data_IF_812320291029
#
_entry.id   IF_812320291029
#
_cell.length_a   1.000
_cell.length_b   1.000
_cell.length_c   1.000
_cell.angle_alpha   90.00
_cell.angle_beta   90.00
_cell.angle_gamma   90.00
#
_symmetry.space_group_name_H-M   'P 1'
#
loop_
_entity.id
_entity.type
_entity.pdbx_description
1 polymer ?
#
# COMPACT_ATOMS: atom_id res chain seq x y z
N UNK A 1 23.86 1.71 -28.75
CA UNK A 1 24.52 2.51 -27.75
C UNK A 1 23.66 4.17 -27.46
N UNK A 2 23.06 4.39 -28.91
CA UNK A 2 21.96 5.46 -29.04
C UNK A 2 20.85 5.69 -28.38
N UNK A 3 20.49 4.15 -27.87
CA UNK A 3 19.27 4.21 -27.12
C UNK A 3 19.56 4.30 -25.50
N UNK A 4 20.88 3.69 -25.17
CA UNK A 4 21.75 3.71 -23.62
C UNK A 4 21.70 4.95 -23.55
N UNK A 5 21.95 6.19 -24.74
CA UNK A 5 22.59 7.30 -24.54
C UNK A 5 21.32 8.14 -24.20
N UNK A 6 20.49 7.95 -25.24
CA UNK A 6 19.22 8.58 -24.77
C UNK A 6 18.30 8.47 -23.47
N UNK A 7 18.25 7.50 -23.19
CA UNK A 7 17.42 6.73 -21.54
C UNK A 7 18.66 7.02 -20.69
N UNK A 8 19.93 7.23 -20.34
CA UNK A 8 20.86 8.35 -19.49
C UNK A 8 20.41 9.62 -19.57
N UNK A 9 20.19 10.54 -20.62
CA UNK A 9 20.09 11.86 -20.92
C UNK A 9 18.61 12.25 -20.39
N UNK A 10 17.55 11.34 -20.44
CA UNK A 10 16.52 11.40 -19.99
C UNK A 10 16.03 11.49 -18.40
N UNK A 11 16.89 10.17 -17.96
CA UNK A 11 16.63 10.10 -16.52
C UNK A 11 17.46 11.13 -15.97
N UNK A 12 18.78 11.63 -16.51
CA UNK A 12 19.38 12.64 -16.28
C UNK A 12 18.68 14.37 -16.21
N UNK A 13 17.47 14.38 -17.00
CA UNK A 13 16.84 15.35 -16.99
C UNK A 13 15.42 15.40 -16.37
N UNK A 14 15.32 14.04 -15.58
CA UNK A 14 14.57 13.67 -14.64
C UNK A 14 14.99 14.23 -13.61
N UNK A 15 16.49 13.90 -13.07
CA UNK A 15 17.07 14.19 -12.08
C UNK A 15 17.67 15.49 -11.65
N UNK A 16 17.54 16.13 -12.92
CA UNK A 16 17.82 17.60 -12.84
C UNK A 16 16.38 18.45 -12.91
N UNK A 17 15.22 18.09 -13.25
CA UNK A 17 14.18 18.52 -13.22
C UNK A 17 13.39 18.60 -11.80
N UNK A 18 14.14 16.99 -10.34
CA UNK A 18 13.95 16.93 -9.14
C UNK A 18 15.49 17.88 -8.54
N UNK A 19 16.19 18.14 -9.43
CA UNK A 19 17.46 18.80 -8.75
C UNK A 19 16.89 20.33 -8.97
N UNK A 20 16.45 20.53 -9.45
CA UNK A 20 15.85 22.22 -9.55
C UNK A 20 14.73 22.72 -8.29
N UNK A 21 14.51 21.25 -7.08
CA UNK A 21 13.68 21.39 -6.29
C UNK A 21 14.64 21.11 -5.18
N UNK A 22 15.82 21.82 -4.26
CA UNK A 22 16.16 21.12 -3.39
C UNK A 22 16.15 21.41 -1.73
N UNK A 23 15.44 20.75 -1.04
CA UNK A 23 15.21 20.98 0.21
C UNK A 23 16.46 20.85 1.09
N UNK A 24 17.06 21.83 1.68
CA UNK A 24 17.68 21.37 2.74
C UNK A 24 17.47 21.63 4.18
N UNK A 25 17.18 20.27 4.91
CA UNK A 25 17.35 20.51 6.57
C UNK A 25 18.29 20.45 6.35
N UNK A 26 19.16 21.14 7.44
CA UNK A 26 20.26 21.18 7.89
C UNK A 26 20.36 19.92 9.34
N UNK A 27 20.51 18.71 9.39
CA UNK A 27 20.57 17.87 10.59
C UNK A 27 21.72 17.79 10.83
N UNK A 28 22.31 18.74 11.38
CA UNK A 28 23.20 18.36 12.90
C UNK A 28 22.43 17.78 14.27
N UNK A 29 22.58 16.26 13.68
CA UNK A 29 22.32 15.57 14.47
C UNK A 29 24.07 15.04 15.26
N UNK A 30 23.46 15.11 16.94
CA UNK A 30 24.66 14.49 17.37
C UNK A 30 23.60 13.29 18.16
N UNK A 31 24.88 12.39 17.89
CA UNK A 31 24.40 11.17 18.06
C UNK A 31 24.72 10.84 19.88
N UNK A 32 24.00 11.43 20.63
CA UNK A 32 23.74 10.92 22.09
C UNK A 32 22.59 10.57 22.26
N UNK A 33 22.30 9.38 22.37
CA UNK A 33 20.79 8.88 22.84
C UNK A 33 20.12 9.13 23.85
N UNK A 34 19.59 9.81 23.84
CA UNK A 34 18.33 10.66 25.29
C UNK A 34 17.17 10.56 24.30
N UNK A 35 16.12 10.05 25.17
CA UNK A 35 14.54 10.34 24.92
C UNK A 35 13.86 11.65 24.56
N UNK A 36 14.70 12.84 24.51
CA UNK A 36 14.52 14.20 24.61
C UNK A 36 13.47 14.55 23.18
N UNK A 37 12.19 14.09 23.67
CA UNK A 37 11.21 15.44 22.18
C UNK A 37 11.99 16.36 20.98
N UNK A 38 12.69 15.85 19.95
CA UNK A 38 13.54 16.79 19.35
C UNK A 38 12.60 17.98 18.70
N UNK A 39 13.07 19.14 19.69
CA UNK A 39 12.66 20.39 18.32
C UNK A 39 12.48 20.34 17.35
N UNK A 40 11.83 20.48 16.62
CA UNK A 40 11.65 20.47 15.18
C UNK A 40 13.22 21.20 14.42
N UNK A 41 13.18 20.98 13.20
CA UNK A 41 14.27 21.79 12.28
C UNK A 41 13.74 23.27 11.99
N UNK A 42 14.96 24.03 11.37
CA UNK A 42 14.44 25.03 10.35
C UNK A 42 13.71 24.22 9.09
N UNK A 43 13.02 24.26 8.27
CA UNK A 43 12.85 23.98 6.99
C UNK A 43 13.22 25.24 6.34
N UNK A 44 13.77 25.08 5.17
CA UNK A 44 13.77 26.59 4.00
C UNK A 44 13.34 26.10 2.77
N UNK A 45 12.61 26.85 2.48
CA UNK A 45 12.03 26.59 0.75
C UNK A 45 12.28 27.50 -0.33
N UNK A 46 13.60 27.47 -0.83
CA UNK A 46 14.09 27.98 -1.80
C UNK A 46 13.54 27.75 -3.21
N UNK A 47 13.20 29.11 -3.82
CA UNK A 47 12.86 29.05 -5.42
C UNK A 47 13.99 29.06 -6.30
N UNK A 48 14.12 28.27 -7.16
CA UNK A 48 15.67 28.30 -7.87
C UNK A 48 15.51 29.44 -8.94
N UNK A 49 14.51 30.15 -9.74
CA UNK A 49 14.21 31.25 -10.73
C UNK A 49 14.50 32.59 -9.88
N UNK A 50 14.31 32.73 -8.70
CA UNK A 50 14.86 33.81 -8.07
C UNK A 50 15.28 34.01 -7.25
N UNK A 51 16.15 32.46 -6.48
CA UNK A 51 17.03 32.86 -5.28
C UNK A 51 15.93 33.41 -4.37
N UNK A 52 14.86 33.17 -4.21
CA UNK A 52 13.67 33.63 -2.68
C UNK A 52 13.98 32.58 -1.95
N UNK A 53 13.81 32.86 -0.68
CA UNK A 53 13.91 31.97 0.51
C UNK A 53 12.37 32.03 1.33
N UNK A 54 11.91 31.19 1.84
CA UNK A 54 10.54 30.62 2.97
C UNK A 54 11.00 30.06 3.69
N UNK A 55 11.21 30.91 5.34
CA UNK A 55 11.77 29.79 6.43
C UNK A 55 10.68 29.35 7.21
N UNK A 56 10.76 28.12 7.59
CA UNK A 56 9.61 27.20 8.65
C UNK A 56 10.46 26.76 9.56
N UNK A 57 9.81 27.29 10.83
CA UNK A 57 10.98 27.09 12.16
C UNK A 57 9.85 25.74 12.91
N UNK A 58 10.77 25.01 13.57
CA UNK A 58 10.03 24.01 14.30
C UNK A 58 9.41 22.81 13.45
N UNK A 59 9.87 22.53 12.38
CA UNK A 59 9.28 21.52 11.52
C UNK A 59 9.73 19.82 11.86
N UNK A 60 8.71 19.24 11.88
CA UNK A 60 9.09 17.70 12.15
C UNK A 60 8.76 16.95 10.92
N UNK A 61 7.60 17.26 10.24
CA UNK A 61 8.28 16.54 8.74
C UNK A 61 7.24 17.70 7.54
N UNK A 62 7.92 16.81 6.67
CA UNK A 62 6.84 17.95 4.59
C UNK A 62 6.63 16.66 4.18
N UNK A 63 5.59 17.03 3.58
CA UNK A 63 5.25 16.60 1.65
C UNK A 63 4.40 17.03 0.96
N UNK A 64 5.25 16.84 -0.30
CA UNK A 64 4.80 17.57 -1.40
C UNK A 64 3.48 16.67 -1.94
N UNK A 65 2.63 17.29 -2.71
CA UNK A 65 1.74 16.65 -3.35
C UNK A 65 2.54 16.18 -4.70
N UNK A 66 1.28 15.58 -5.66
CA UNK A 66 2.04 14.16 -6.76
C UNK A 66 2.16 15.66 -8.10
N UNK A 67 2.01 16.68 -8.00
CA UNK A 67 2.16 17.45 -8.86
C UNK A 67 3.30 18.63 -8.59
N UNK A 68 3.95 18.56 -7.52
CA UNK A 68 4.95 19.71 -6.90
C UNK A 68 4.22 21.38 -6.84
N UNK A 69 2.82 21.16 -6.41
CA UNK A 69 2.64 22.32 -6.47
C UNK A 69 1.76 23.00 -5.22
N UNK A 70 1.82 22.20 -4.16
CA UNK A 70 1.97 22.39 -2.53
C UNK A 70 2.66 21.26 -1.36
N UNK A 71 3.03 22.30 -0.68
CA UNK A 71 4.24 21.22 0.65
C UNK A 71 3.07 20.99 1.76
N UNK A 72 3.31 20.50 2.46
CA UNK A 72 2.08 20.43 3.59
C UNK A 72 3.12 19.63 4.83
N UNK A 73 3.79 21.03 6.15
CA UNK A 73 4.41 20.91 7.00
C UNK A 73 3.97 20.54 8.08
N UNK A 74 4.55 19.58 8.73
CA UNK A 74 4.02 19.66 10.13
C UNK A 74 5.83 20.39 10.99
N UNK A 75 4.65 20.88 12.30
CA UNK A 75 5.52 21.87 12.80
C UNK A 75 5.28 21.23 14.20
N UNK A 76 6.48 21.18 15.62
CA UNK A 76 6.33 20.23 16.88
C UNK A 76 5.95 22.14 17.45
N UNK A 77 6.03 21.37 18.83
CA UNK A 77 5.55 22.35 19.84
C UNK A 77 6.99 22.70 20.42
N UNK A 78 7.18 23.80 20.55
CA UNK A 78 8.64 24.43 21.19
C UNK A 78 8.67 24.26 22.43
N UNK A 79 9.62 23.11 22.89
CA UNK A 79 9.74 22.54 24.28
C UNK A 79 10.05 23.65 25.30
N UNK A 80 10.41 24.77 24.93
CA UNK A 80 10.76 26.19 26.38
C UNK A 80 9.45 27.07 26.20
N UNK A 81 8.67 26.83 25.50
CA UNK A 81 7.60 27.41 25.39
C UNK A 81 6.10 27.18 25.38
N UNK A 82 5.77 27.10 26.81
CA UNK A 82 4.53 26.22 27.30
C UNK A 82 3.05 26.63 26.22
N UNK A 83 3.19 27.84 25.97
CA UNK A 83 2.25 28.60 24.73
C UNK A 83 2.64 28.20 23.46
N UNK A 84 3.20 27.46 23.10
CA UNK A 84 3.64 27.15 21.76
C UNK A 84 2.63 26.01 21.50
N UNK A 85 2.30 25.37 19.98
CA UNK A 85 1.25 24.87 19.70
C UNK A 85 2.03 24.17 18.61
N UNK A 86 1.39 22.69 18.11
CA UNK A 86 2.20 22.42 17.14
C UNK A 86 0.96 22.68 15.68
N UNK A 87 1.35 22.79 14.37
CA UNK A 87 0.94 23.37 13.41
C UNK A 87 0.62 22.21 11.95
N UNK A 88 0.01 21.80 11.85
CA UNK A 88 -0.25 21.30 9.94
C UNK A 88 -0.37 22.54 9.13
N UNK A 89 0.62 23.05 8.24
CA UNK A 89 0.11 23.83 7.34
C UNK A 89 0.48 23.61 6.35
N UNK A 90 -0.57 24.42 5.62
CA UNK A 90 -0.31 23.92 3.40
C UNK A 90 -0.26 24.92 3.17
N UNK A 91 1.68 24.67 2.35
CA UNK A 91 1.68 26.18 1.75
C UNK A 91 1.71 25.88 0.08
N UNK A 92 1.46 26.45 -0.28
CA UNK A 92 0.44 26.41 -2.30
C UNK A 92 1.91 27.25 -2.71
N UNK A 93 3.06 26.44 -3.89
CA UNK A 93 4.07 27.01 -3.65
C UNK A 93 3.67 28.03 -5.12
N UNK A 94 2.50 27.72 -5.85
CA UNK A 94 2.35 28.97 -6.61
C UNK A 94 1.94 30.04 -6.72
N UNK A 95 0.51 30.20 -5.70
CA UNK A 95 0.29 31.65 -5.08
C UNK A 95 1.07 32.30 -3.85
N UNK A 96 1.73 30.98 -2.72
CA UNK A 96 2.94 32.08 -1.80
C UNK A 96 1.60 31.63 -0.36
N UNK A 97 0.88 31.44 -0.61
CA UNK A 97 -0.34 31.55 0.39
C UNK A 97 -0.31 29.95 1.50
N UNK A 98 -0.29 30.37 2.71
CA UNK A 98 -0.44 29.58 3.76
C UNK A 98 -1.63 29.11 4.24
N UNK A 99 -2.64 27.88 4.29
CA UNK A 99 -3.38 27.74 4.71
C UNK A 99 -3.06 27.20 6.24
N UNK A 100 -3.54 27.26 7.30
CA UNK A 100 -3.55 26.28 8.44
C UNK A 100 -4.59 25.26 8.73
N UNK A 101 -4.14 24.02 8.03
CA UNK A 101 -4.91 22.55 8.47
C UNK A 101 -5.44 22.41 9.43
N UNK A 102 -4.08 22.25 10.48
CA UNK A 102 -4.89 21.87 11.67
C UNK A 102 -3.78 22.55 12.88
N UNK A 103 -4.30 22.70 14.18
CA UNK A 103 -3.81 23.52 15.69
C UNK A 103 -3.63 22.34 16.59
N UNK A 104 -3.09 22.31 17.18
CA UNK A 104 -3.13 22.40 18.40
C UNK A 104 -2.90 20.38 18.73
N UNK A 105 -2.57 19.66 18.21
CA UNK A 105 -2.37 18.55 18.13
C UNK A 105 -1.45 17.97 18.83
N UNK A 106 -1.71 16.46 19.57
CA UNK A 106 -0.45 15.66 20.20
C UNK A 106 0.44 14.90 19.08
N UNK A 107 -0.32 14.30 18.15
CA UNK A 107 0.47 13.33 17.03
C UNK A 107 -0.17 13.12 15.72
N UNK A 108 0.19 13.73 14.47
CA UNK A 108 -0.07 13.55 13.47
C UNK A 108 0.93 12.62 12.53
N UNK A 109 0.00 11.85 11.86
CA UNK A 109 0.41 10.69 10.96
C UNK A 109 0.16 10.47 9.35
N UNK A 110 0.59 9.75 8.86
CA UNK A 110 -0.17 8.97 7.28
C UNK A 110 -0.67 10.63 6.30
N UNK A 111 -0.29 11.18 5.97
CA UNK A 111 -0.34 12.33 5.24
C UNK A 111 -0.30 11.84 3.84
N UNK A 112 -1.50 11.85 3.25
CA UNK A 112 -2.58 11.71 1.88
C UNK A 112 -2.85 12.59 1.17
N UNK A 113 -2.50 13.10 0.02
CA UNK A 113 -2.79 13.95 -0.62
C UNK A 113 -3.49 12.61 -1.92
N UNK A 114 -5.03 13.67 -2.35
CA UNK A 114 -5.32 12.87 -3.66
C UNK A 114 -4.55 13.44 -5.02
N UNK A 115 -4.70 12.57 -5.97
CA UNK A 115 -3.75 12.58 -7.00
C UNK A 115 -4.11 13.99 -7.73
N UNK A 116 -4.64 14.78 -7.75
CA UNK A 116 -4.80 16.42 -8.24
C UNK A 116 -4.93 17.10 -7.09
N UNK A 117 -3.84 16.99 -6.06
CA UNK A 117 -3.73 17.79 -5.05
C UNK A 117 -4.61 18.34 -4.14
N UNK A 118 -5.94 18.46 -4.68
CA UNK A 118 -7.06 19.06 -3.52
C UNK A 118 -7.80 19.01 -2.72
N UNK A 119 -7.54 17.28 -2.26
CA UNK A 119 -7.44 16.82 -1.12
C UNK A 119 -6.47 16.24 -0.14
N UNK A 120 -6.45 16.25 0.89
CA UNK A 120 -5.68 15.89 2.05
C UNK A 120 -6.37 15.40 2.83
N UNK A 121 -5.65 13.98 3.54
CA UNK A 121 -6.05 13.27 4.99
C UNK A 121 -4.85 12.93 5.21
N UNK A 122 -5.19 12.69 6.71
CA UNK A 122 -3.87 12.30 7.43
C UNK A 122 -4.76 11.89 9.19
N UNK A 123 -4.13 11.06 9.58
CA UNK A 123 -4.78 10.09 10.90
C UNK A 123 -4.02 11.40 12.06
N UNK A 124 -4.66 11.58 12.98
CA UNK A 124 -3.90 12.13 14.21
C UNK A 124 -4.92 12.21 15.56
N UNK A 125 -3.88 12.48 16.74
CA UNK A 125 -4.45 12.23 17.84
C UNK A 125 -4.28 13.66 18.39
N UNK A 126 -5.60 14.40 19.09
CA UNK A 126 -5.32 15.77 19.38
C UNK A 126 -6.29 15.96 20.94
N UNK A 127 -6.65 14.66 21.43
CA UNK A 127 -8.06 15.49 22.49
C UNK A 127 -7.16 14.80 23.66
N UNK A 128 -6.60 13.84 23.76
CA UNK A 128 -5.82 13.42 24.95
C UNK A 128 -4.77 13.93 25.56
N UNK A 129 -5.10 13.95 26.83
CA UNK A 129 -3.96 14.55 28.19
C UNK A 129 -2.62 13.89 27.90
N UNK A 130 -1.42 14.51 27.91
CA UNK A 130 0.03 14.10 27.82
C UNK A 130 0.15 12.88 29.26
N UNK A 131 -1.13 12.62 29.81
CA UNK A 131 -0.97 11.62 30.83
C UNK A 131 -2.18 10.61 30.49
N UNK A 132 -2.57 11.10 29.33
CA UNK A 132 -3.51 9.84 29.28
C UNK A 132 -2.70 8.08 28.86
N UNK A 133 -3.54 6.99 29.42
CA UNK A 133 -2.55 5.78 29.50
C UNK A 133 -3.80 4.96 27.87
N UNK A 134 -4.66 5.41 27.12
CA UNK A 134 -5.14 5.27 25.98
C UNK A 134 -4.99 7.08 25.28
N UNK A 135 -5.06 6.55 23.78
CA UNK A 135 -4.75 7.82 22.79
C UNK A 135 -5.55 7.57 21.96
N UNK A 136 -6.76 7.81 21.35
CA UNK A 136 -7.75 7.85 19.96
C UNK A 136 -7.57 8.28 18.76
N UNK A 137 -6.76 7.63 17.62
CA UNK A 137 -6.29 8.55 16.70
C UNK A 137 -7.98 8.69 15.89
N UNK A 138 -7.80 9.97 15.37
CA UNK A 138 -9.36 10.25 14.31
C UNK A 138 -8.63 10.50 12.59
N UNK A 139 -9.23 9.51 12.10
CA UNK A 139 -9.10 10.73 10.39
C UNK A 139 -10.21 11.56 10.07
N UNK A 140 -8.52 12.58 9.45
CA UNK A 140 -9.06 14.08 9.47
C UNK A 140 -8.81 14.02 8.32
N UNK A 141 -9.71 15.55 7.85
CA UNK A 141 -9.73 15.64 5.91
C UNK A 141 -10.07 16.82 5.82
N UNK A 142 -9.10 17.90 4.51
CA UNK A 142 -9.04 18.66 3.96
C UNK A 142 -9.35 18.65 2.47
N UNK A 143 -10.07 19.88 2.38
CA UNK A 143 -10.48 19.87 0.77
C UNK A 143 -10.13 21.68 0.24
N UNK A 144 -9.42 22.41 1.22
CA UNK A 144 -9.52 23.80 1.01
C UNK A 144 -11.36 24.49 1.34
N UNK A 145 -12.11 23.97 1.24
CA UNK A 145 -13.78 24.41 1.40
C UNK A 145 -13.48 25.33 2.98
N UNK A 146 -12.87 24.66 3.67
CA UNK A 146 -12.76 25.12 5.49
C UNK A 146 -11.84 25.71 5.96
N UNK A 147 -11.88 26.50 6.61
CA UNK A 147 -10.73 27.24 7.19
C UNK A 147 -9.56 26.27 7.82
N UNK A 148 -9.87 24.95 8.34
CA UNK A 148 -9.43 23.65 9.02
C UNK A 148 -10.02 22.28 8.52
N UNK A 149 -9.26 21.41 8.64
CA UNK A 149 -9.49 19.87 8.62
C UNK A 149 -10.35 19.66 9.89
N UNK A 150 -11.64 19.15 9.08
CA UNK A 150 -12.71 18.05 9.46
C UNK A 150 -12.38 16.62 10.23
N UNK A 151 -13.39 15.97 11.38
CA UNK A 151 -13.05 14.59 11.15
C UNK A 151 -14.14 14.00 10.24
N UNK A 152 -13.27 13.19 9.51
CA UNK A 152 -14.01 11.89 8.75
C UNK A 152 -14.52 11.29 9.19
N UNK A 153 -13.41 10.23 10.36
CA UNK A 153 -13.97 9.07 10.81
C UNK A 153 -13.38 8.70 12.18
N UNK A 154 -13.62 8.25 13.17
CA UNK A 154 -13.33 7.87 14.45
C UNK A 154 -14.03 7.04 15.23
N UNK A 155 -13.87 6.38 16.13
CA UNK A 155 -14.14 5.29 16.85
C UNK A 155 -15.79 5.03 17.14
N UNK A 156 -17.01 6.25 16.88
CA UNK A 156 -18.10 6.06 17.23
C UNK A 156 -18.91 6.21 15.34
N UNK A 157 -17.79 6.35 14.23
CA UNK A 157 -18.12 6.44 13.31
C UNK A 157 -19.33 5.23 12.43
N UNK A 158 -20.66 5.24 11.92
CA UNK A 158 -21.40 4.64 11.50
C UNK A 158 -20.56 3.70 10.49
N UNK A 159 -20.61 2.11 10.49
CA UNK A 159 -19.68 1.31 9.96
C UNK A 159 -18.80 1.00 10.77
N UNK A 160 -18.27 1.38 11.70
CA UNK A 160 -16.70 0.96 12.46
C UNK A 160 -17.20 0.19 13.62
N UNK A 161 -16.58 -1.08 13.63
CA UNK A 161 -16.55 -2.64 14.09
C UNK A 161 -17.03 -1.87 15.57
N UNK A 162 -17.31 -2.37 16.56
CA UNK A 162 -17.47 -2.46 17.91
C UNK A 162 -16.28 -2.55 19.37
N UNK A 163 -15.69 -1.89 19.56
CA UNK A 163 -14.14 -2.25 19.89
C UNK A 163 -13.37 -2.19 18.92
N UNK A 164 -12.96 -0.99 17.91
CA UNK A 164 -12.14 -1.06 17.00
C UNK A 164 -12.14 0.70 17.01
N UNK A 165 -10.96 1.27 16.90
CA UNK A 165 -10.71 2.68 16.40
C UNK A 165 -9.82 2.73 15.13
N UNK A 166 -9.70 4.13 14.52
CA UNK A 166 -8.91 4.00 13.72
C UNK A 166 -7.17 4.35 13.95
N UNK A 167 -6.61 3.43 12.91
CA UNK A 167 -5.42 2.90 13.31
C UNK A 167 -4.13 4.07 12.88
N UNK A 168 -3.30 4.18 13.76
CA UNK A 168 -2.23 5.32 13.05
C UNK A 168 -0.77 4.38 12.22
N UNK A 169 -1.24 2.66 12.43
CA UNK A 169 -0.25 1.96 11.78
C UNK A 169 -0.98 1.29 10.83
N UNK A 170 -2.08 2.46 9.72
CA UNK A 170 -2.77 1.84 8.92
C UNK A 170 -1.76 2.60 7.71
N UNK A 171 -1.97 1.96 6.07
CA UNK A 171 -1.79 2.91 5.48
C UNK A 171 -2.85 3.72 5.14
N UNK A 172 -2.55 4.80 4.53
CA UNK A 172 -3.89 5.97 3.90
C UNK A 172 -3.62 6.28 2.66
N UNK A 173 -4.86 6.00 2.24
CA UNK A 173 -4.48 6.48 0.56
C UNK A 173 -5.86 6.84 -0.39
N UNK A 174 -5.82 7.56 -1.11
CA UNK A 174 -7.12 8.24 -1.90
C UNK A 174 -6.84 7.16 -3.01
N UNK A 175 -8.58 6.73 -3.65
CA UNK A 175 -8.19 6.42 -4.61
C UNK A 175 -7.63 7.28 -6.01
N UNK A 176 -7.01 7.04 -6.96
CA UNK A 176 -7.10 7.67 -8.47
C UNK A 176 -7.79 8.75 -8.49
N UNK A 177 -9.05 8.63 -8.63
CA UNK A 177 -10.05 9.45 -8.79
C UNK A 177 -10.18 10.03 -7.73
N UNK A 178 -9.94 10.02 -6.67
CA UNK A 178 -9.95 11.09 -5.08
C UNK A 178 -11.63 10.67 -4.51
N UNK A 179 -12.18 9.14 -5.58
CA UNK A 179 -13.91 9.58 -4.54
C UNK A 179 -13.91 8.89 -3.22
N UNK A 180 -12.64 7.46 -3.38
CA UNK A 180 -12.55 6.70 -2.23
C UNK A 180 -10.81 7.12 -1.17
N UNK A 181 -11.42 6.86 0.33
CA UNK A 181 -10.11 7.18 0.88
C UNK A 181 -10.05 5.24 1.80
N UNK A 182 -9.02 5.17 1.58
CA UNK A 182 -8.66 4.02 2.22
C UNK A 182 -7.45 4.41 3.48
N UNK A 183 -8.06 3.44 4.68
CA UNK A 183 -7.63 3.84 5.52
C UNK A 183 -7.30 2.47 6.88
N UNK A 184 -6.35 2.65 8.08
CA UNK A 184 -6.11 1.26 8.71
C UNK A 184 -7.52 1.12 9.98
N UNK A 185 -8.10 0.57 10.51
CA UNK A 185 -8.81 0.14 11.46
C UNK A 185 -7.98 -0.66 12.21
N UNK A 186 -8.53 -0.62 13.83
CA UNK A 186 -7.75 -1.89 14.31
C UNK A 186 -8.63 -1.63 16.08
N UNK A 187 -8.53 -3.21 16.32
CA UNK A 187 -8.84 -3.29 17.75
C UNK A 187 -7.89 -2.25 19.05
N UNK A 188 -9.23 -1.71 19.74
CA UNK A 188 -8.76 -0.69 20.84
C UNK A 188 -7.91 -2.02 21.43
N UNK A 189 -6.93 -1.52 22.09
CA UNK A 189 -5.68 -2.35 22.93
C UNK A 189 -6.08 -1.65 24.38
N UNK A 190 -6.06 -3.16 25.20
CA UNK A 190 -6.35 -2.09 26.90
C UNK A 190 -5.75 -1.16 27.42
N UNK A 191 -5.98 -0.25 28.10
CA UNK A 191 -4.86 0.39 28.88
C UNK A 191 -3.72 -0.40 29.21
N UNK A 192 -2.60 -0.03 29.47
CA UNK A 192 -1.33 -0.73 30.27
C UNK A 192 -1.72 -0.58 31.68
N UNK A 193 -1.93 -1.52 32.29
CA UNK A 193 -1.70 -1.67 34.12
C UNK A 193 -0.80 -1.22 34.35
N UNK A 194 -0.58 0.25 35.50
CA UNK A 194 0.27 0.89 35.83
C UNK A 194 0.18 0.86 37.32
N UNK A 195 -0.24 -0.14 38.00
CA UNK A 195 -0.44 -0.25 39.59
C UNK A 195 0.74 -1.62 39.65
N UNK A 196 1.10 -2.69 38.52
CA UNK A 196 2.03 -3.76 38.94
C UNK A 196 3.50 -2.88 38.01
N UNK A 197 4.06 -3.53 39.04
CA UNK A 197 5.60 -2.94 38.30
C UNK A 197 6.11 -4.27 37.47
N UNK A 198 7.00 -3.95 36.15
CA UNK A 198 7.80 -5.12 35.39
C UNK A 198 8.00 -6.18 36.01
N UNK A 199 8.13 -6.42 37.16
CA UNK A 199 9.19 -7.42 37.63
C UNK A 199 8.02 -8.28 38.54
N UNK A 200 6.82 -7.45 38.42
CA UNK A 200 5.90 -8.74 39.17
C UNK A 200 4.93 -8.83 38.29
N UNK A 201 5.05 -8.85 37.38
CA UNK A 201 4.45 -9.16 36.05
C UNK A 201 4.66 -11.06 35.68
N UNK A 202 3.76 -11.60 35.78
CA UNK A 202 3.96 -13.40 35.61
C UNK A 202 4.44 -13.25 33.44
N UNK A 203 5.52 -13.46 33.37
CA UNK A 203 5.73 -14.24 31.93
C UNK A 203 5.35 -15.74 31.69
N UNK A 204 3.94 -15.54 30.92
CA UNK A 204 2.93 -16.62 30.54
C UNK A 204 3.16 -16.82 29.44
N UNK A 205 3.99 -18.07 28.76
CA UNK A 205 3.96 -18.73 27.29
C UNK A 205 2.58 -19.39 27.20
N UNK A 206 2.19 -19.75 26.54
CA UNK A 206 0.82 -20.31 26.45
C UNK A 206 1.01 -21.08 25.12
N UNK A 207 1.71 -22.52 25.17
CA UNK A 207 1.81 -23.30 23.48
C UNK A 207 0.24 -23.98 23.54
N UNK A 208 -0.52 -23.87 22.70
CA UNK A 208 -1.66 -24.37 22.08
C UNK A 208 -1.63 -25.00 21.08
N UNK A 209 -1.90 -26.21 20.58
CA UNK A 209 -2.36 -27.00 19.48
C UNK A 209 -3.25 -26.99 17.94
N UNK A 210 -3.89 -25.95 18.46
CA UNK A 210 -4.74 -25.18 17.82
C UNK A 210 -4.15 -23.53 16.84
N UNK A 211 -3.34 -22.97 17.62
CA UNK A 211 -2.64 -21.72 17.31
C UNK A 211 -2.08 -21.94 16.15
N UNK A 212 -2.79 -20.89 15.18
CA UNK A 212 -2.20 -20.88 13.65
C UNK A 212 -0.52 -20.59 13.08
N UNK A 213 -0.20 -20.10 14.43
CA UNK A 213 1.46 -19.17 14.36
C UNK A 213 1.66 -20.62 15.46
N UNK A 214 3.05 -20.94 15.00
CA UNK A 214 4.09 -21.05 16.14
C UNK A 214 4.65 -20.36 17.21
N UNK A 215 4.05 -20.98 18.50
CA UNK A 215 4.81 -20.06 19.52
C UNK A 215 6.39 -19.06 19.84
N UNK A 216 7.14 -19.72 19.04
CA UNK A 216 8.15 -18.55 18.79
C UNK A 216 8.09 -17.85 17.94
N UNK A 217 7.28 -18.14 16.99
CA UNK A 217 6.57 -17.36 15.87
C UNK A 217 5.87 -16.21 16.39
N UNK A 218 5.24 -16.31 17.15
CA UNK A 218 3.83 -15.56 17.69
C UNK A 218 5.06 -14.28 18.35
N UNK A 219 6.08 -15.03 19.03
CA UNK A 219 7.04 -14.06 20.30
C UNK A 219 7.73 -12.96 19.25
N UNK A 220 8.58 -13.52 17.93
CA UNK A 220 8.94 -12.39 16.86
C UNK A 220 8.00 -11.55 16.50
N UNK A 221 6.75 -12.29 16.07
CA UNK A 221 5.98 -11.35 15.30
C UNK A 221 5.27 -10.08 16.15
N UNK A 222 5.46 -10.21 17.67
CA UNK A 222 4.02 -9.32 18.56
C UNK A 222 4.73 -7.72 18.27
N UNK A 223 5.80 -7.76 18.00
CA UNK A 223 5.69 -5.78 17.64
C UNK A 223 4.55 -5.83 16.39
N UNK A 224 4.49 -6.53 15.63
CA UNK A 224 3.87 -6.39 14.32
C UNK A 224 2.36 -6.82 14.50
N UNK A 225 2.53 -8.26 15.02
CA UNK A 225 0.77 -8.21 15.98
C UNK A 225 -0.05 -6.85 16.71
N UNK A 226 0.67 -6.60 17.72
CA UNK A 226 0.63 -4.99 18.27
C UNK A 226 0.52 -3.71 17.26
N UNK A 227 0.61 -3.73 16.10
CA UNK A 227 0.54 -2.73 15.41
C UNK A 227 -0.75 -2.79 13.72
N UNK A 228 -0.96 -4.51 14.21
CA UNK A 228 -2.09 -5.06 13.07
C UNK A 228 -3.40 -4.25 13.18
N UNK A 229 -4.00 -4.15 11.70
CA UNK A 229 -4.97 -3.55 11.41
C UNK A 229 -5.10 -3.50 10.30
N UNK A 230 -6.80 -3.29 9.90
CA UNK A 230 -7.28 -3.70 8.98
C UNK A 230 -8.04 -2.88 7.82
N UNK A 231 -7.79 -2.91 6.51
CA UNK A 231 -7.98 -2.00 5.75
C UNK A 231 -9.88 -1.68 5.93
N UNK A 232 -10.25 -0.21 5.74
CA UNK A 232 -11.65 -0.01 5.46
C UNK A 232 -11.51 1.28 4.75
N UNK A 233 -12.89 2.05 4.16
CA UNK A 233 -12.76 2.58 3.08
C UNK A 233 -14.39 3.61 3.52
N UNK A 234 -13.91 5.16 3.31
CA UNK A 234 -14.64 6.12 3.31
C UNK A 234 -15.00 6.47 2.40
N UNK A 235 -16.33 6.94 1.86
CA UNK A 235 -16.36 8.14 0.62
C UNK A 235 -16.42 9.39 1.56
N UNK A 236 -15.00 10.36 0.99
CA UNK A 236 -14.92 11.67 1.74
C UNK A 236 -16.90 12.25 1.30
N UNK A 237 -17.16 13.32 2.27
CA UNK A 237 -18.81 13.71 2.74
C UNK A 237 -19.95 12.37 2.80
N UNK A 238 -19.55 11.05 3.09
CA UNK A 238 -20.73 10.38 3.46
C UNK A 238 -19.69 10.50 4.85
N UNK A 239 -20.73 9.81 5.89
CA UNK A 239 -21.01 9.20 7.50
C UNK A 239 -20.77 8.32 7.80
N UNK A 240 -20.77 7.31 6.56
CA UNK A 240 -20.60 5.97 6.68
C UNK A 240 -19.36 5.07 6.13
N UNK A 241 -18.25 4.09 7.32
CA UNK A 241 -17.14 3.67 6.68
C UNK A 241 -17.45 2.11 6.47
N UNK A 242 -16.90 1.85 5.61
CA UNK A 242 -17.06 0.15 4.91
C UNK A 242 -15.44 -0.30 5.33
N UNK A 243 -15.89 -1.74 6.22
CA UNK A 243 -14.36 -2.33 7.16
C UNK A 243 -14.23 -3.60 5.73
N UNK A 244 -13.11 -3.52 4.97
CA UNK A 244 -12.65 -4.29 4.01
C UNK A 244 -12.05 -5.70 4.79
N UNK A 245 -10.84 -5.21 5.69
CA UNK A 245 -10.11 -5.86 6.10
C UNK A 245 -10.54 -7.04 7.69
N UNK A 246 -10.64 -8.25 8.00
CA UNK A 246 -10.77 -8.47 8.89
C UNK A 246 -9.42 -10.16 9.35
N UNK A 247 -9.69 -10.55 10.41
CA UNK A 247 -8.75 -11.47 10.71
C UNK A 247 -8.49 -12.99 9.94
N UNK A 248 -10.07 -12.56 8.66
CA UNK A 248 -9.89 -14.08 7.92
C UNK A 248 -9.81 -13.32 6.55
N UNK A 249 -9.78 -12.58 6.40
CA UNK A 249 -9.50 -11.50 4.93
C UNK A 249 -8.41 -9.91 5.42
N UNK A 250 -6.51 -10.97 5.80
CA UNK A 250 -5.87 -9.72 6.39
C UNK A 250 -5.44 -8.76 5.40
N UNK A 251 -5.17 -9.31 4.12
CA UNK A 251 -4.16 -8.74 2.97
C UNK A 251 -5.37 -8.40 2.16
N UNK A 252 -5.36 -6.85 1.97
CA UNK A 252 -6.27 -6.56 0.50
C UNK A 252 -5.47 -5.54 -0.19
N UNK A 253 -5.63 -5.88 -1.08
CA UNK A 253 -5.05 -5.57 -2.27
C UNK A 253 -6.25 -4.52 -2.98
N UNK A 254 -5.75 -3.09 -3.17
CA UNK A 254 -6.53 -2.37 -4.25
C UNK A 254 -6.72 -2.58 -5.16
N UNK A 255 -7.79 -2.17 -6.38
CA UNK A 255 -7.83 -2.93 -7.42
C UNK A 255 -8.23 -1.53 -8.25
N UNK A 256 -7.92 -1.41 -9.69
CA UNK A 256 -7.95 -0.51 -10.57
C UNK A 256 -7.38 1.02 -9.55
N UNK A 257 -6.33 0.53 -9.08
CA UNK A 257 -5.92 2.34 -7.91
C UNK A 257 -6.54 2.42 -7.10
N UNK A 258 -7.58 2.50 -6.24
CA UNK A 258 -8.60 1.73 -5.96
C UNK A 258 -9.81 2.15 -6.63
N UNK A 259 -9.52 2.69 -7.70
CA UNK A 259 -11.39 3.58 -8.40
C UNK A 259 -12.25 1.84 -8.35
N UNK A 260 -11.93 0.69 -8.45
CA UNK A 260 -12.68 -0.22 -8.45
C UNK A 260 -13.81 -0.31 -7.48
N UNK A 261 -15.52 -0.97 -7.61
CA UNK A 261 -15.71 -1.13 -6.38
C UNK A 261 -15.83 -1.97 -5.86
N UNK A 262 -14.67 -3.01 -5.66
CA UNK A 262 -14.55 -3.91 -5.07
C UNK A 262 -12.30 -4.68 -4.78
N UNK A 263 -12.22 -5.09 -3.92
CA UNK A 263 -10.57 -5.34 -2.81
C UNK A 263 -10.46 -6.33 -3.56
N UNK A 264 -9.68 -7.24 -3.47
CA UNK A 264 -9.53 -8.60 -3.57
C UNK A 264 -8.93 -8.42 -2.10
N UNK A 265 -9.16 -9.70 -1.53
CA UNK A 265 -8.72 -9.67 0.17
C UNK A 265 -7.97 -10.96 0.26
N UNK A 266 -7.08 -11.42 0.82
CA UNK A 266 -6.74 -12.94 0.80
C UNK A 266 -6.47 -13.17 2.28
N UNK A 267 -5.93 -14.43 2.62
CA UNK A 267 -5.40 -14.98 4.41
C UNK A 267 -4.75 -16.49 3.70
N UNK A 268 -3.78 -16.49 4.57
CA UNK A 268 -3.70 -18.33 4.72
C UNK A 268 -3.86 -18.74 5.83
N UNK A 269 -5.10 -17.94 7.10
CA UNK A 269 -5.25 -18.47 8.04
C UNK A 269 -5.88 -20.49 7.97
N UNK A 270 -5.05 -21.11 9.19
CA UNK A 270 -5.49 -22.18 9.03
C UNK A 270 -4.59 -23.29 8.48
N UNK A 271 -3.73 -22.30 7.26
CA UNK A 271 -2.52 -22.99 6.28
C UNK A 271 -1.05 -22.55 6.71
N UNK A 272 -1.31 -22.13 7.81
CA UNK A 272 0.56 -21.59 8.18
C UNK A 272 1.46 -22.46 8.94
N UNK A 273 0.94 -23.41 9.72
CA UNK A 273 1.42 -24.51 10.29
C UNK A 273 2.56 -25.53 9.17
N UNK A 274 1.88 -26.12 8.34
CA UNK A 274 1.83 -26.73 6.99
C UNK A 274 3.08 -26.11 6.43
N UNK A 275 3.30 -25.00 6.25
CA UNK A 275 4.41 -24.27 5.30
C UNK A 275 5.75 -24.74 6.16
N UNK A 276 6.09 -24.87 7.32
CA UNK A 276 6.85 -25.87 8.27
C UNK A 276 7.65 -26.98 7.30
N UNK A 277 6.98 -27.93 6.70
CA UNK A 277 7.13 -28.92 6.27
C UNK A 277 6.96 -29.08 4.59
N UNK A 278 5.83 -28.33 4.01
CA UNK A 278 5.48 -28.12 2.57
C UNK A 278 6.30 -27.14 1.72
N UNK A 279 6.83 -26.10 2.63
CA UNK A 279 7.52 -25.38 2.13
C UNK A 279 6.63 -24.17 1.09
N UNK A 280 5.37 -24.48 1.55
CA UNK A 280 4.35 -23.46 0.83
C UNK A 280 3.39 -23.55 1.68
N UNK A 281 2.54 -21.91 1.74
CA UNK A 281 1.12 -22.54 2.24
C UNK A 281 0.40 -21.83 0.93
N UNK A 282 -0.83 -22.26 1.24
CA UNK A 282 -2.54 -22.11 0.80
C UNK A 282 -2.93 -21.10 1.29
N UNK A 283 -3.94 -20.12 0.10
CA UNK A 283 -4.57 -19.38 0.65
C UNK A 283 -5.73 -18.98 -0.10
N UNK A 284 -6.45 -18.19 0.71
CA UNK A 284 -7.97 -18.11 0.19
C UNK A 284 -8.48 -16.74 -0.48
N UNK A 285 -9.36 -16.61 -1.60
CA UNK A 285 -8.91 -15.15 -2.28
C UNK A 285 -10.51 -15.06 -1.70
N UNK A 286 -10.69 -13.66 -1.82
CA UNK A 286 -12.07 -12.94 -1.98
C UNK A 286 -12.22 -11.67 -2.74
N UNK A 287 -13.35 -11.72 -3.41
CA UNK A 287 -13.47 -10.17 -3.44
C UNK A 287 -14.69 -9.60 -2.45
N UNK A 288 -14.12 -8.31 -2.35
CA UNK A 288 -14.87 -7.48 -1.18
C UNK A 288 -15.52 -6.46 -1.60
N UNK A 289 -16.76 -6.10 -2.01
CA UNK A 289 -16.92 -4.66 -2.06
C UNK A 289 -17.04 -3.69 -1.48
N UNK A 290 -16.29 -2.80 -1.99
CA UNK A 290 -15.61 -1.22 -1.12
C UNK A 290 -17.58 -0.60 -1.14
N UNK A 291 -18.63 -0.68 -1.25
CA UNK A 291 -19.74 -0.11 -1.10
C UNK A 291 -20.34 -0.72 0.09
N UNK A 292 -20.17 -1.72 0.38
CA UNK A 292 -21.14 -2.38 1.32
C UNK A 292 -20.64 -3.65 2.23
N UNK A 293 -19.35 -4.07 1.73
CA UNK A 293 -18.74 -4.78 2.86
C UNK A 293 -18.64 -6.65 2.41
N UNK A 294 -19.60 -6.69 1.48
CA UNK A 294 -20.04 -7.69 1.04
C UNK A 294 -19.11 -8.87 0.38
N UNK A 295 -18.87 -10.20 0.79
CA UNK A 295 -18.00 -11.00 0.34
C UNK A 295 -18.20 -11.89 -0.29
N UNK A 296 -17.46 -12.47 -1.84
CA UNK A 296 -17.69 -13.28 -2.78
C UNK A 296 -16.33 -13.84 -2.59
N UNK A 297 -16.35 -15.91 -2.10
CA UNK A 297 -15.27 -15.92 -2.51
C UNK A 297 -14.87 -16.12 -3.81
N UNK A 298 -13.35 -16.30 -4.38
CA UNK A 298 -12.77 -16.75 -5.32
C UNK A 298 -12.34 -17.91 -5.49
N UNK A 299 -11.55 -18.58 -4.77
CA UNK A 299 -10.91 -19.54 -4.32
C UNK A 299 -10.55 -20.07 -2.90
N UNK A 300 -10.54 -20.84 -2.13
CA UNK A 300 -10.53 -21.30 -1.24
C UNK A 300 -8.98 -22.35 -1.18
N UNK A 301 -8.07 -22.06 -0.41
CA UNK A 301 -7.16 -22.79 -0.65
C UNK A 301 -6.29 -23.20 -1.41
N UNK A 302 -6.11 -22.51 -1.83
CA UNK A 302 -5.16 -22.53 -3.36
C UNK A 302 -3.50 -22.57 -3.37
N UNK A 303 -2.57 -23.10 -3.75
CA UNK A 303 -1.27 -23.13 -3.66
C UNK A 303 -0.45 -21.65 -3.62
N UNK A 304 -1.11 -21.17 -4.62
CA UNK A 304 -1.05 -19.71 -5.75
C UNK A 304 -1.26 -18.50 -5.16
N UNK A 305 -0.55 -17.46 -5.05
CA UNK A 305 -1.04 -16.15 -4.94
C UNK A 305 -1.72 -15.43 -5.80
N UNK A 306 -3.19 -14.76 -5.61
CA UNK A 306 -4.60 -14.02 -5.81
C UNK A 306 -3.99 -12.54 -6.55
N UNK A 307 -3.88 -12.27 -7.94
CA UNK A 307 -3.43 -10.97 -7.88
C UNK A 307 -4.63 -10.64 -8.90
N UNK A 308 -5.01 -8.98 -8.86
CA UNK A 308 -6.01 -8.77 -9.50
C UNK A 308 -4.98 -7.98 -11.05
N UNK A 309 -6.37 -8.12 -11.88
CA UNK A 309 -5.83 -7.66 -13.32
C UNK A 309 -5.70 -6.05 -12.91
N UNK A 310 -5.12 -5.24 -14.16
CA UNK A 310 -5.08 -3.46 -13.60
C UNK A 310 -6.41 -2.81 -13.45
N UNK A 311 -7.27 -3.56 -14.58
CA UNK A 311 -8.74 -2.99 -14.48
C UNK A 311 -9.61 -3.71 -13.59
N UNK A 312 -9.07 -4.85 -13.20
CA UNK A 312 -10.18 -5.32 -12.22
C UNK A 312 -11.15 -6.45 -12.97
N UNK A 313 -11.19 -6.89 -14.21
CA UNK A 313 -11.23 -7.44 -14.93
C UNK A 313 -11.64 -9.17 -14.72
N UNK A 314 -10.42 -9.24 -13.81
CA UNK A 314 -9.70 -10.97 -13.95
C UNK A 314 -9.01 -10.95 -12.31
N UNK A 315 -9.18 -11.89 -11.52
CA UNK A 315 -8.20 -11.93 -10.81
C UNK A 315 -7.46 -13.38 -11.09
N UNK A 316 -6.37 -13.45 -11.18
CA UNK A 316 -5.33 -14.90 -11.54
C UNK A 316 -4.50 -14.89 -10.67
N UNK A 317 -4.18 -16.24 -10.95
CA UNK A 317 -3.54 -17.22 -10.25
C UNK A 317 -2.65 -18.34 -10.50
N UNK A 318 -1.17 -18.43 -10.44
CA UNK A 318 -0.94 -19.62 -10.87
C UNK A 318 -0.69 -20.71 -10.07
N UNK A 319 -1.54 -21.67 -10.33
CA UNK A 319 -1.01 -23.07 -9.37
C UNK A 319 0.18 -23.80 -9.95
N UNK A 320 1.11 -24.50 -8.79
CA UNK A 320 2.29 -24.80 -9.04
C UNK A 320 1.94 -26.79 -9.20
N UNK A 321 0.64 -26.74 -8.36
CA UNK A 321 0.42 -28.43 -8.40
C UNK A 321 -0.02 -28.70 -9.68
N UNK A 322 -0.88 -27.82 -10.26
CA UNK A 322 -1.26 -28.06 -11.33
C UNK A 322 -0.26 -27.39 -12.89
N UNK A 323 0.59 -26.70 -12.37
CA UNK A 323 1.81 -25.95 -13.47
C UNK A 323 1.01 -25.38 -14.30
N UNK A 324 -0.45 -24.68 -13.86
CA UNK A 324 -0.74 -23.80 -15.13
C UNK A 324 -1.54 -22.59 -14.12
N UNK A 325 -1.67 -21.11 -15.15
CA UNK A 325 -2.30 -19.78 -14.62
C UNK A 325 -3.95 -20.26 -15.06
N UNK A 326 -4.63 -19.65 -13.55
CA UNK A 326 -5.80 -19.81 -13.96
C UNK A 326 -6.43 -18.40 -13.89
N UNK A 327 -7.38 -17.81 -14.26
CA UNK A 327 -8.08 -16.53 -13.84
C UNK A 327 -9.82 -16.85 -13.10
N UNK A 328 -10.22 -15.79 -12.64
CA UNK A 328 -11.45 -15.82 -12.10
C UNK A 328 -11.80 -14.63 -13.03
N UNK A 329 -13.13 -14.63 -13.67
CA UNK A 329 -13.44 -13.28 -14.41
C UNK A 329 -14.77 -12.64 -13.42
N UNK A 330 -14.62 -11.46 -13.07
CA UNK A 330 -15.29 -11.09 -12.04
C UNK A 330 -16.71 -10.51 -12.03
N UNK A 331 -16.68 -10.69 -13.52
CA UNK A 331 -18.42 -10.13 -13.83
C UNK A 331 -19.16 -11.51 -13.82
N UNK A 332 -18.57 -12.24 -14.09
CA UNK A 332 -19.06 -13.66 -14.50
C UNK A 332 -19.40 -14.63 -13.08
N UNK A 333 -18.18 -14.74 -12.44
CA UNK A 333 -17.41 -15.68 -11.70
C UNK A 333 -17.19 -16.77 -11.79
N UNK A 334 -17.02 -16.77 -13.35
CA UNK A 334 -16.26 -17.82 -14.01
C UNK A 334 -14.63 -18.02 -13.46
N UNK A 335 -14.29 -19.38 -13.69
CA UNK A 335 -12.85 -19.98 -13.24
C UNK A 335 -12.52 -20.85 -14.82
N UNK A 336 -11.40 -20.50 -15.69
CA UNK A 336 -10.90 -20.80 -16.52
C UNK A 336 -9.26 -20.55 -16.04
N UNK A 337 -8.79 -22.14 -16.55
CA UNK A 337 -7.61 -22.92 -17.04
C UNK A 337 -7.45 -22.26 -18.11
N UNK A 338 -6.40 -20.90 -18.40
CA UNK A 338 -5.77 -20.13 -19.25
C UNK A 338 -4.84 -20.57 -20.10
N UNK A 339 -3.68 -21.44 -19.90
CA UNK A 339 -2.25 -21.99 -20.10
C UNK A 339 -2.75 -23.77 -20.16
N UNK A 340 -3.48 -24.39 -19.87
CA UNK A 340 -3.25 -25.79 -20.20
C UNK A 340 -3.37 -26.33 -21.68
N UNK A 341 -3.64 -25.27 -22.55
CA UNK A 341 -2.85 -25.67 -24.23
C UNK A 341 -1.29 -25.13 -24.41
N UNK A 342 -0.70 -24.40 -23.48
CA UNK A 342 0.82 -23.74 -23.84
C UNK A 342 1.35 -25.78 -23.31
N UNK A 343 2.21 -25.89 -24.45
CA UNK A 343 3.59 -27.58 -23.94
C UNK A 343 4.48 -27.00 -23.42
N UNK A 344 5.12 -25.55 -22.98
CA UNK A 344 6.13 -25.44 -22.62
C UNK A 344 6.02 -25.09 -21.33
N UNK A 345 6.62 -25.22 -20.65
CA UNK A 345 6.96 -25.46 -18.85
C UNK A 345 6.58 -23.28 -18.52
N UNK A 346 5.82 -22.88 -17.88
CA UNK A 346 5.58 -22.03 -17.22
C UNK A 346 6.20 -21.66 -16.22
N UNK A 347 7.41 -22.68 -15.66
CA UNK A 347 8.08 -22.98 -14.34
C UNK A 347 9.49 -22.85 -14.24
N UNK A 348 9.89 -22.68 -13.58
CA UNK A 348 11.79 -22.73 -13.68
C UNK A 348 12.07 -24.61 -13.39
N UNK A 349 12.51 -25.10 -14.95
CA UNK A 349 12.56 -26.48 -14.92
C UNK A 349 14.23 -26.84 -14.35
N UNK A 350 15.13 -25.99 -14.14
CA UNK A 350 16.17 -26.29 -13.33
C UNK A 350 16.22 -26.16 -11.81
N UNK A 351 14.77 -26.04 -11.00
CA UNK A 351 14.61 -25.92 -9.83
C UNK A 351 15.28 -27.42 -9.48
N UNK A 352 16.08 -27.43 -8.79
CA UNK A 352 16.99 -28.55 -7.90
C UNK A 352 15.99 -28.72 -6.06
N UNK A 353 15.68 -27.94 -5.88
CA UNK A 353 15.55 -27.35 -4.38
C UNK A 353 13.84 -28.60 -3.74
N UNK A 354 13.90 -28.82 -2.97
CA UNK A 354 12.56 -29.90 -2.31
C UNK A 354 11.45 -28.85 -2.67
N UNK A 355 10.52 -29.17 -3.29
CA UNK A 355 9.26 -28.89 -2.86
C UNK A 355 8.67 -28.67 -4.89
N UNK A 356 7.72 -27.62 -4.88
CA UNK A 356 7.27 -27.27 -6.58
C UNK A 356 7.77 -25.95 -6.91
N UNK A 357 8.21 -26.14 -8.19
CA UNK A 357 9.11 -24.54 -9.07
C UNK A 357 7.84 -23.58 -8.69
N UNK A 358 8.54 -22.61 -8.74
CA UNK A 358 7.75 -21.27 -8.70
C UNK A 358 7.02 -20.71 -10.00
N UNK A 359 6.53 -20.26 -10.84
CA UNK A 359 5.92 -19.94 -12.12
C UNK A 359 8.05 -18.48 -12.42
N UNK A 360 7.59 -18.54 -13.63
CA UNK A 360 8.40 -17.79 -14.09
C UNK A 360 7.50 -16.58 -14.15
N UNK A 361 6.75 -16.01 -14.35
CA UNK A 361 6.10 -14.81 -13.67
C UNK A 361 5.08 -14.32 -15.02
N UNK A 362 4.77 -13.42 -14.91
CA UNK A 362 3.74 -12.26 -15.94
C UNK A 362 4.24 -11.21 -16.20
N UNK A 363 4.67 -10.76 -17.38
CA UNK A 363 4.41 -9.29 -18.03
C UNK A 363 3.93 -8.13 -17.93
N UNK A 364 2.62 -9.05 -18.09
CA UNK A 364 1.38 -7.72 -17.37
C UNK A 364 0.59 -8.30 -18.64
N UNK A 365 -0.61 -7.18 -18.37
CA UNK A 365 -1.54 -6.94 -19.25
C UNK A 365 -1.96 -5.96 -20.45
N UNK A 366 -2.67 -5.98 -21.93
CA UNK A 366 -2.74 -5.22 -22.95
C UNK A 366 -4.09 -4.68 -22.09
N UNK A 367 -4.10 -3.16 -23.06
CA UNK A 367 -5.35 -2.19 -22.18
C UNK A 367 -7.13 -2.98 -22.25
N UNK A 368 -7.46 -2.40 -20.95
CA UNK A 368 -8.32 -3.46 -20.45
C UNK A 368 -8.59 -4.76 -20.19
N UNK A 369 -7.29 -4.84 -19.85
CA UNK A 369 -7.27 -6.60 -19.82
C UNK A 369 -7.57 -7.82 -20.74
N UNK A 370 -7.47 -7.27 -21.99
CA UNK A 370 -7.90 -7.74 -23.01
C UNK A 370 -7.46 -9.27 -23.15
N UNK A 371 -5.95 -8.71 -22.87
CA UNK A 371 -4.77 -10.11 -23.24
C UNK A 371 -3.78 -10.13 -21.87
N UNK A 372 -3.19 -11.32 -21.54
CA UNK A 372 -2.39 -11.28 -20.59
C UNK A 372 -1.22 -12.27 -21.16
N UNK A 373 -0.16 -11.43 -21.00
CA UNK A 373 1.02 -11.10 -20.92
C UNK A 373 2.09 -12.59 -19.92
N UNK A 374 2.67 -13.49 -20.59
CA UNK A 374 3.04 -15.05 -19.78
C UNK A 374 4.02 -15.07 -20.01
N UNK A 375 5.12 -15.31 -18.94
CA UNK A 375 6.66 -15.67 -19.52
C UNK A 375 6.71 -17.40 -19.70
N UNK A 376 7.31 -17.98 -20.57
CA UNK A 376 8.07 -18.84 -20.31
C UNK A 376 9.49 -18.79 -20.08
N UNK A 377 10.20 -20.18 -20.16
CA UNK A 377 11.63 -20.10 -19.54
C UNK A 377 12.59 -19.08 -20.56
N UNK A 378 11.81 -18.91 -21.69
CA UNK A 378 12.48 -18.43 -22.71
C UNK A 378 11.85 -17.09 -23.85
N UNK A 379 10.73 -17.11 -24.01
CA UNK A 379 9.53 -16.64 -24.48
C UNK A 379 8.38 -15.99 -23.64
N UNK A 380 7.76 -15.62 -24.62
CA UNK A 380 6.53 -14.64 -24.16
C UNK A 380 5.08 -14.49 -24.91
N UNK A 381 4.21 -15.54 -24.16
CA UNK A 381 3.13 -15.55 -24.63
C UNK A 381 1.82 -14.87 -24.07
N UNK A 382 0.89 -14.68 -25.28
CA UNK A 382 -0.29 -13.80 -25.42
C UNK A 382 -1.16 -14.81 -25.16
N UNK A 383 -2.11 -14.80 -23.74
CA UNK A 383 -2.95 -15.55 -23.80
C UNK A 383 -4.27 -14.59 -23.17
N UNK A 384 -5.70 -14.69 -23.86
CA UNK A 384 -6.73 -14.77 -23.58
C UNK A 384 -7.42 -14.83 -22.27
N UNK A 385 -7.80 -13.98 -21.25
CA UNK A 385 -7.83 -14.42 -19.82
C UNK A 385 -9.44 -14.80 -19.53
N UNK A 386 -10.00 -14.98 -20.73
CA UNK A 386 -11.47 -15.76 -20.72
C UNK A 386 -10.94 -16.90 -21.09
N UNK A 387 -10.27 -17.54 -21.19
CA UNK A 387 -10.05 -19.19 -22.16
C UNK A 387 -10.38 -19.27 -23.06
N UNK A 388 -10.41 -18.52 -24.23
CA UNK A 388 -11.36 -18.94 -25.49
C UNK A 388 -10.79 -18.84 -26.83
N UNK A 389 -9.60 -17.93 -26.61
CA UNK A 389 -8.73 -17.92 -27.55
C UNK A 389 -7.47 -18.76 -27.17
N UNK A 390 -6.86 -19.25 -28.12
CA UNK A 390 -5.29 -19.96 -28.11
C UNK A 390 -4.21 -19.10 -27.87
N UNK A 391 -3.79 -19.17 -27.02
CA UNK A 391 -2.45 -18.81 -26.52
C UNK A 391 -2.03 -18.67 -27.78
N UNK A 392 -1.17 -17.63 -27.72
CA UNK A 392 0.21 -17.52 -28.82
C UNK A 392 1.62 -17.18 -28.22
N UNK A 393 2.24 -18.03 -28.53
CA UNK A 393 3.54 -17.38 -28.92
C UNK A 393 4.32 -16.08 -29.69
N UNK A 394 4.15 -14.71 -28.70
CA UNK A 394 4.44 -13.91 -29.78
C UNK A 394 5.82 -13.17 -30.10
N UNK A 395 6.75 -14.08 -29.42
CA UNK A 395 8.60 -14.60 -29.72
C UNK A 395 8.59 -15.01 -30.47
N UNK A 396 7.59 -15.81 -31.25
CA UNK A 396 7.95 -17.18 -32.56
C UNK A 396 8.90 -18.05 -31.77
N UNK A 397 8.77 -18.25 -30.75
CA UNK A 397 9.86 -19.19 -30.57
C UNK A 397 11.60 -18.90 -30.78
N UNK A 398 11.97 -17.37 -30.67
CA UNK A 398 13.29 -16.45 -30.86
C UNK A 398 13.69 -17.05 -29.72
N UNK A 399 13.41 -17.04 -28.47
CA UNK A 399 14.14 -16.96 -27.22
C UNK A 399 14.80 -18.60 -27.07
N UNK A 400 14.03 -18.72 -27.19
CA UNK A 400 14.46 -21.00 -27.02
C UNK A 400 15.23 -21.08 -28.20
N UNK A 401 15.22 -20.65 -29.05
CA UNK A 401 16.37 -21.15 -30.57
C UNK A 401 17.04 -20.44 -30.20
N UNK A 402 17.71 -19.51 -29.64
CA UNK A 402 18.55 -18.63 -28.69
C UNK A 402 19.22 -18.88 -27.76
N UNK A 403 18.71 -19.89 -27.16
CA UNK A 403 18.71 -19.80 -25.47
C UNK A 403 18.78 -18.69 -24.98
N UNK A 404 18.02 -17.43 -25.01
CA UNK A 404 17.95 -16.10 -24.67
C UNK A 404 16.45 -15.86 -24.02
N UNK A 405 16.61 -15.59 -22.82
CA UNK A 405 15.18 -15.27 -22.13
C UNK A 405 14.99 -13.77 -22.44
N UNK A 406 13.86 -13.81 -22.58
CA UNK A 406 13.37 -12.64 -23.65
C UNK A 406 12.18 -12.63 -21.86
N UNK A 407 12.75 -10.64 -21.58
CA UNK A 407 12.00 -10.33 -20.38
C UNK A 407 11.32 -8.71 -20.83
N UNK A 408 10.26 -8.51 -20.53
CA UNK A 408 9.84 -7.12 -20.65
C UNK A 408 10.29 -6.19 -20.13
N UNK A 409 11.09 -4.82 -20.32
CA UNK A 409 11.43 -4.20 -19.29
C UNK A 409 10.43 -2.76 -19.79
N UNK A 410 9.84 -2.63 -18.14
CA UNK A 410 8.89 -1.51 -18.16
C UNK A 410 10.03 -0.03 -17.92
N UNK A 411 9.50 0.46 -19.18
CA UNK A 411 9.99 1.98 -18.71
C UNK A 411 9.65 2.99 -17.87
N UNK A 412 8.61 2.69 -18.19
CA UNK A 412 7.87 3.94 -17.75
C UNK A 412 6.91 3.25 -15.95
N UNK A 413 7.24 3.77 -15.01
CA UNK A 413 6.74 2.83 -14.03
C UNK A 413 4.75 3.15 -13.56
N UNK A 414 4.89 4.14 -14.16
CA UNK A 414 2.94 4.43 -14.08
C UNK A 414 2.41 4.16 -15.21
N UNK A 415 3.08 2.86 -16.58
CA UNK A 415 2.32 2.86 -17.23
C UNK A 415 1.93 1.33 -16.89
N UNK A 416 0.17 0.91 -16.65
CA UNK A 416 -0.34 -0.30 -16.74
C UNK A 416 -0.82 -1.32 -17.23
N UNK A 417 -0.65 -0.82 -18.67
CA UNK A 417 -1.30 -1.83 -19.56
C UNK A 417 -0.35 -1.55 -20.88
N UNK A 418 0.06 -2.62 -21.60
CA UNK A 418 0.51 -2.65 -22.99
C UNK A 418 0.28 -2.47 -23.89
N UNK A 419 0.36 -1.38 -24.91
CA UNK A 419 -0.62 -1.25 -25.94
C UNK A 419 -0.35 -2.04 -27.25
N UNK A 420 -0.91 -2.53 -28.11
CA UNK A 420 -0.82 -3.06 -29.01
C UNK A 420 -0.03 -2.95 -29.95
N UNK A 421 0.34 -1.96 -30.33
CA UNK A 421 1.36 -1.49 -31.03
C UNK A 421 2.55 -0.98 -30.76
N UNK A 422 3.17 -1.28 -29.38
CA UNK A 422 4.05 -0.95 -28.40
C UNK A 422 5.01 -2.06 -29.36
N UNK A 423 6.44 -1.26 -29.71
CA UNK A 423 7.68 -2.40 -29.20
C UNK A 423 8.15 -2.40 -27.91
N UNK A 424 8.15 -3.99 -27.53
CA UNK A 424 8.50 -4.07 -26.60
C UNK A 424 9.92 -4.66 -26.41
N UNK A 425 10.98 -3.48 -25.48
CA UNK A 425 12.07 -4.33 -25.45
C UNK A 425 12.59 -4.95 -24.45
#
# INVERSE_FOLDING_TARGET
EEVIGAAKKAVKEIYKKADDMYLYADAEGDESGSNTATDGTELVVRRLDSASERKFSLVSDYLFDEQGTKLLIETTKNAKDSNSKAYLLLYNLVSGNIDTVMRSFNDAKNFSFSTDGLQLAFVAERDSSSKALQKFYKLWYYNGVTDTAGILADKHTAGMKLGNSVSENGNLVFSKDGKKLFFGVAPIQPAKDTTLVEFELARLDIWHYNDDYLQPQQLKQLQTELKRNYTAVITPGTSELVQLGADDAENVSLVDEGNADWVLATTNKNNRIPVQWEGRTKYTGYMISTVNGSRKLVQANCPGFFTASPKGNFIYWYNPELKNYFTYNTGTGQVKNITGKIKQPLYDTEYDSPGMPGNIGVAGFTSGDKQMLIYDEFDIWQVDPNGIMEPVDITNGYGRRNRTELRYVRLLKDKRFMEADETIL
#
